data_IF_076213218708
#
_entry.id   IF_076213218708
#
_cell.length_a   1.000
_cell.length_b   1.000
_cell.length_c   1.000
_cell.angle_alpha   90.00
_cell.angle_beta   90.00
_cell.angle_gamma   90.00
#
_symmetry.space_group_name_H-M   'P 1'
#
loop_
_entity.id
_entity.type
_entity.pdbx_description
1 polymer ?
#
# COMPACT_ATOMS: atom_id res chain seq x y z
N UNK A 1 7.50 20.34 8.80
CA UNK A 1 7.54 19.70 7.31
C UNK A 1 7.39 20.32 6.23
N UNK A 2 8.84 20.37 5.61
CA UNK A 2 8.69 21.48 4.47
C UNK A 2 8.13 21.30 2.93
N UNK A 3 7.95 20.11 2.45
CA UNK A 3 7.55 19.48 1.51
C UNK A 3 6.84 17.98 1.57
N UNK A 4 5.42 18.09 0.89
CA UNK A 4 4.99 16.53 0.59
C UNK A 4 5.53 15.99 -0.27
N UNK A 5 6.18 14.43 -0.46
CA UNK A 5 7.18 14.28 -1.41
C UNK A 5 5.85 12.81 -1.98
N UNK A 6 6.06 13.00 -3.29
CA UNK A 6 4.87 11.91 -3.94
C UNK A 6 5.37 10.91 -3.89
N UNK A 7 4.37 9.61 -3.90
CA UNK A 7 4.92 8.01 -3.64
C UNK A 7 5.59 7.66 -4.44
N UNK A 8 6.33 8.05 -5.61
CA UNK A 8 6.95 7.82 -6.87
C UNK A 8 8.35 7.92 -6.44
N UNK A 9 8.42 9.24 -5.48
CA UNK A 9 10.17 9.30 -5.02
C UNK A 9 10.67 8.70 -4.02
N UNK A 10 11.23 7.80 -4.62
CA UNK A 10 12.09 6.49 -4.16
C UNK A 10 13.05 6.75 -2.97
N UNK A 11 13.88 8.10 -3.38
CA UNK A 11 14.71 8.43 -2.12
C UNK A 11 13.76 9.08 -0.78
N UNK A 12 12.19 9.25 -0.79
CA UNK A 12 11.24 9.57 0.09
C UNK A 12 10.42 8.50 1.21
N UNK A 13 11.25 8.13 2.10
CA UNK A 13 9.57 7.11 3.01
C UNK A 13 10.24 5.67 2.92
N UNK A 14 9.30 4.47 3.46
CA UNK A 14 9.28 3.25 3.20
C UNK A 14 8.74 2.74 1.86
N UNK A 15 9.16 1.83 1.25
CA UNK A 15 7.63 1.86 0.41
C UNK A 15 6.75 0.75 0.94
N UNK A 16 5.79 1.31 0.57
CA UNK A 16 3.94 1.13 0.94
C UNK A 16 3.94 -0.10 0.98
N UNK A 17 4.73 -1.36 0.40
CA UNK A 17 4.29 -2.25 -0.06
C UNK A 17 4.74 -3.32 0.86
N UNK A 18 5.50 -2.58 1.71
CA UNK A 18 5.84 -3.48 3.03
C UNK A 18 4.63 -3.33 4.09
N UNK A 19 4.64 -2.29 4.39
CA UNK A 19 3.04 -1.84 5.45
C UNK A 19 1.61 -2.31 4.74
N UNK A 20 1.88 -2.39 3.37
CA UNK A 20 0.71 -3.28 3.01
C UNK A 20 0.58 -4.95 3.13
N UNK A 21 1.92 -5.42 2.62
CA UNK A 21 2.19 -7.18 3.31
C UNK A 21 1.58 -7.39 4.72
N UNK A 22 1.64 -6.29 5.58
CA UNK A 22 1.71 -6.98 6.88
C UNK A 22 0.26 -6.35 7.21
N UNK A 23 -0.40 -5.09 6.87
CA UNK A 23 -2.06 -5.45 7.03
C UNK A 23 -2.92 -6.37 6.17
N UNK A 24 -2.53 -7.01 5.27
CA UNK A 24 -3.04 -8.36 5.04
C UNK A 24 -2.73 -9.67 5.55
N UNK A 25 -1.32 -9.99 6.13
CA UNK A 25 -0.72 -10.80 6.85
C UNK A 25 -1.70 -10.68 8.04
N UNK A 26 -1.98 -9.72 8.67
CA UNK A 26 -2.77 -9.57 10.00
C UNK A 26 -4.54 -9.42 9.57
N UNK A 27 -4.57 -9.47 8.45
CA UNK A 27 -6.66 -9.36 7.81
C UNK A 27 -7.05 -7.82 8.58
N UNK A 28 -6.53 -6.80 8.09
CA UNK A 28 -6.51 -5.69 8.98
C UNK A 28 -7.20 -5.30 7.58
N UNK A 29 -8.40 -4.34 7.89
CA UNK A 29 -9.07 -3.50 6.81
C UNK A 29 -8.17 -2.01 7.25
N UNK A 30 -7.69 -1.67 6.78
CA UNK A 30 -7.18 -0.03 6.85
C UNK A 30 -8.15 1.20 6.41
N UNK A 31 -8.38 2.21 6.76
CA UNK A 31 -8.18 3.46 5.90
C UNK A 31 -7.30 4.48 6.21
N UNK A 32 -7.12 4.46 4.83
CA UNK A 32 -5.23 4.83 4.18
C UNK A 32 -5.96 6.42 3.91
N UNK A 33 -5.05 7.24 3.94
CA UNK A 33 -5.26 8.97 3.93
C UNK A 33 -3.80 9.17 3.21
N UNK A 34 -3.70 9.13 1.73
CA UNK A 34 -2.74 9.92 1.35
C UNK A 34 -2.82 11.44 1.68
N UNK A 35 -1.61 11.84 2.09
CA UNK A 35 -1.81 13.69 2.07
C UNK A 35 -0.60 13.79 1.57
N UNK A 36 -0.09 13.57 0.08
CA UNK A 36 0.68 13.33 -0.99
C UNK A 36 0.46 14.72 -1.82
N UNK A 37 0.89 15.68 -2.65
CA UNK A 37 0.56 16.82 -2.89
C UNK A 37 -0.63 16.29 -4.56
N UNK A 38 -0.58 15.09 -4.74
CA UNK A 38 -1.20 14.39 -5.90
C UNK A 38 -2.42 13.24 -5.04
N UNK A 39 -3.01 14.23 -4.26
CA UNK A 39 -4.36 13.00 -3.57
C UNK A 39 -4.32 12.00 -4.32
N UNK A 40 -5.16 12.03 -5.17
CA UNK A 40 -6.11 11.34 -6.21
C UNK A 40 -5.73 10.23 -6.44
N UNK A 41 -4.14 10.82 -7.18
CA UNK A 41 -3.19 9.20 -7.90
C UNK A 41 -2.49 8.86 -7.09
N UNK A 42 -1.82 9.26 -5.91
CA UNK A 42 -1.31 8.46 -4.94
C UNK A 42 -2.33 7.38 -3.91
N UNK A 43 -3.76 8.15 -4.19
CA UNK A 43 -4.61 7.27 -3.04
C UNK A 43 -4.60 6.15 -3.80
N UNK A 44 -5.12 6.64 -5.07
CA UNK A 44 -5.87 5.01 -5.84
C UNK A 44 -3.96 4.06 -6.08
N UNK A 45 -3.42 4.58 -6.15
CA UNK A 45 -1.51 3.93 -6.26
C UNK A 45 -1.78 3.17 -5.09
N UNK A 46 -2.12 3.26 -4.13
CA UNK A 46 -2.10 2.78 -2.54
C UNK A 46 -3.37 1.61 -2.40
N UNK A 47 -4.09 1.84 -2.83
CA UNK A 47 -5.35 0.86 -3.30
C UNK A 47 -5.01 -0.23 -3.49
N UNK A 48 -4.22 0.51 -5.05
CA UNK A 48 -4.01 -1.04 -6.22
C UNK A 48 -2.79 -1.87 -5.39
N UNK A 49 -2.27 -1.16 -5.27
CA UNK A 49 -0.95 -1.89 -4.31
C UNK A 49 -1.47 -2.63 -3.45
N UNK A 50 -2.50 -2.79 -2.72
CA UNK A 50 -3.11 -3.10 -1.46
C UNK A 50 -4.07 -4.44 -1.58
N UNK A 51 -4.32 -4.29 -3.03
CA UNK A 51 -5.33 -5.13 -3.68
C UNK A 51 -4.75 -6.55 -4.33
N UNK A 52 -3.63 -5.70 -4.68
CA UNK A 52 -2.37 -7.01 -5.22
C UNK A 52 -2.22 -7.45 -4.53
N UNK A 53 -1.66 -6.80 -3.35
CA UNK A 53 -1.11 -8.12 -2.34
C UNK A 53 -1.92 -8.75 -1.59
N UNK A 54 -3.71 -8.34 -1.36
CA UNK A 54 -4.28 -9.09 -0.93
C UNK A 54 -5.05 -10.49 -1.94
N UNK A 55 -4.74 -10.34 -2.78
CA UNK A 55 -4.77 -11.03 -4.05
C UNK A 55 -3.86 -12.07 -3.80
N UNK A 56 -2.65 -12.12 -4.46
CA UNK A 56 -1.61 -12.57 -4.21
C UNK A 56 -1.17 -13.12 -2.82
N UNK A 57 -1.79 -12.80 -1.77
CA UNK A 57 -1.54 -13.64 -0.12
C UNK A 57 -2.53 -14.50 -0.32
N UNK A 58 -4.14 -14.62 -1.12
CA UNK A 58 -5.31 -15.18 -0.90
C UNK A 58 -4.66 -16.04 -2.20
N UNK A 59 -4.19 -16.22 -2.95
CA UNK A 59 -3.51 -17.35 -3.83
C UNK A 59 -2.31 -18.08 -3.45
N UNK A 60 -1.40 -17.38 -2.75
CA UNK A 60 -0.43 -18.52 -2.20
C UNK A 60 -1.43 -19.11 -0.55
N UNK A 61 -2.14 -18.24 0.15
CA UNK A 61 -2.52 -19.48 1.32
C UNK A 61 -3.68 -20.15 0.87
N UNK A 62 -4.29 -20.28 -0.46
CA UNK A 62 -4.97 -21.61 -0.98
C UNK A 62 -3.67 -22.37 -2.08
N UNK A 63 -2.84 -22.06 -1.78
CA UNK A 63 -1.51 -23.52 -2.32
C UNK A 63 -0.89 -23.99 -1.43
N UNK A 64 -1.64 -23.58 -0.16
CA UNK A 64 -0.96 -24.32 0.90
C UNK A 64 -1.52 -25.27 1.50
N UNK A 65 -2.69 -25.12 0.95
CA UNK A 65 -3.75 -26.39 2.17
C UNK A 65 -4.04 -27.28 0.63
#
# INVERSE_FOLDING_TARGET
EKEHHTLDEEQFGPDFRLLAKVLVERGIEPVIISESPILDKDAIKMKNIFEEIKESTSKRKAKKR
#
